data_IF_989572522504
#
_entry.id   IF_989572522504
#
_cell.length_a   1.000
_cell.length_b   1.000
_cell.length_c   1.000
_cell.angle_alpha   90.00
_cell.angle_beta   90.00
_cell.angle_gamma   90.00
#
_symmetry.space_group_name_H-M   'P 1'
#
loop_
_entity.id
_entity.type
_entity.pdbx_description
1 polymer ?
#
# COMPACT_ATOMS: atom_id res chain seq x y z
N UNK A 1 -2.04 10.35 0.07
CA UNK A 1 -1.14 10.28 -0.99
C UNK A 1 -0.15 9.27 -0.46
N UNK A 2 0.98 8.68 -1.16
CA UNK A 2 2.16 7.94 -0.69
C UNK A 2 2.79 9.26 -1.46
N UNK A 3 3.81 9.74 -0.73
CA UNK A 3 4.82 10.98 -0.97
C UNK A 3 6.23 10.18 -1.25
N UNK A 4 6.96 9.12 -0.15
CA UNK A 4 7.96 8.69 0.40
C UNK A 4 8.20 7.66 -0.92
N UNK A 5 9.43 8.02 -1.45
CA UNK A 5 10.03 6.49 -2.33
C UNK A 5 10.28 5.35 -1.21
N UNK A 6 10.51 5.56 -0.42
CA UNK A 6 11.40 4.33 0.30
C UNK A 6 9.66 3.48 0.91
N UNK A 7 8.57 3.84 1.16
CA UNK A 7 8.12 3.58 1.49
C UNK A 7 6.72 2.95 0.54
N UNK A 8 7.26 3.99 -0.99
CA UNK A 8 6.53 3.53 -2.11
C UNK A 8 7.02 2.06 -2.34
N UNK A 9 8.02 1.83 -1.90
CA UNK A 9 9.27 0.50 -2.40
C UNK A 9 8.93 -0.73 -1.57
N UNK A 10 8.90 -0.03 0.40
CA UNK A 10 8.78 -1.09 0.91
C UNK A 10 7.38 -2.23 0.89
N UNK A 11 8.12 -3.64 1.06
CA UNK A 11 6.88 -4.43 0.87
C UNK A 11 5.78 -4.51 1.83
N UNK A 12 6.06 -3.76 3.20
CA UNK A 12 5.27 -3.70 4.25
C UNK A 12 4.65 -2.86 4.36
N UNK A 13 4.67 -1.42 3.72
CA UNK A 13 3.82 -0.77 3.20
C UNK A 13 2.78 -1.12 1.92
N UNK A 14 1.27 -1.10 2.18
CA UNK A 14 0.55 -1.47 1.56
C UNK A 14 0.28 -0.44 0.31
N UNK A 15 -0.15 -0.50 -1.03
CA UNK A 15 -0.34 0.57 -1.85
C UNK A 15 -1.75 -0.10 -2.34
N UNK A 16 -3.10 1.27 -2.96
CA UNK A 16 -3.76 1.20 -3.63
C UNK A 16 -3.68 2.28 -4.34
N UNK A 17 -4.09 1.51 -5.91
CA UNK A 17 -4.84 2.24 -6.95
C UNK A 17 -6.10 2.17 -7.20
N UNK A 18 -6.69 3.62 -6.91
CA UNK A 18 -8.21 3.57 -7.86
C UNK A 18 -8.89 3.99 -9.06
N UNK A 19 -9.96 3.79 -9.20
CA UNK A 19 -10.37 4.26 -10.35
C UNK A 19 -10.77 5.70 -10.40
N UNK A 20 -11.38 6.66 -11.54
CA UNK A 20 -11.72 8.17 -11.14
C UNK A 20 -13.03 8.16 -10.40
N UNK A 21 -13.60 7.11 -10.01
CA UNK A 21 -14.77 7.13 -8.79
C UNK A 21 -14.19 7.11 -7.46
N UNK A 22 -13.12 6.60 -7.66
CA UNK A 22 -12.49 6.16 -6.16
C UNK A 22 -12.89 5.02 -5.66
N UNK A 23 -13.19 4.29 -6.56
CA UNK A 23 -13.10 2.37 -6.26
C UNK A 23 -11.88 1.82 -6.11
N UNK A 24 -11.10 1.02 -6.06
CA UNK A 24 -10.10 0.28 -5.45
C UNK A 24 -10.21 -0.46 -6.68
N UNK A 25 -9.19 -0.65 -7.95
CA UNK A 25 -8.88 -1.27 -8.70
C UNK A 25 -7.88 -2.45 -8.09
N UNK A 26 -6.71 -2.12 -7.40
CA UNK A 26 -5.73 -3.04 -6.63
C UNK A 26 -5.24 -2.14 -5.66
N UNK A 27 -5.26 -3.81 -4.49
CA UNK A 27 -4.26 -3.42 -3.33
C UNK A 27 -3.08 -4.70 -3.46
N UNK A 28 -1.57 -4.02 -3.60
CA UNK A 28 -0.50 -4.64 -3.48
C UNK A 28 0.48 -3.90 -2.64
N UNK A 29 1.54 -4.75 -1.95
CA UNK A 29 3.08 -5.01 -1.34
C UNK A 29 4.14 -4.40 -2.52
N UNK A 30 3.47 -4.39 -3.80
CA UNK A 30 4.55 -4.07 -5.01
C UNK A 30 4.39 -3.04 -4.93
N UNK A 31 5.40 -2.20 -5.62
CA UNK A 31 4.93 -0.35 -5.92
C UNK A 31 4.51 -0.80 -7.15
N UNK A 32 2.86 0.27 -6.60
CA UNK A 32 1.99 0.14 -7.82
C UNK A 32 1.63 1.30 -7.62
N UNK A 33 1.02 2.37 -8.63
CA UNK A 33 0.87 1.87 -9.89
C UNK A 33 2.66 1.85 -10.81
N UNK A 34 3.13 1.31 -11.38
CA UNK A 34 4.62 1.12 -11.90
C UNK A 34 5.08 2.52 -12.90
N UNK A 35 5.40 3.23 -12.90
CA UNK A 35 5.63 4.13 -13.95
C UNK A 35 6.87 3.83 -14.67
N UNK A 36 6.60 3.19 -16.07
CA UNK A 36 7.35 2.87 -16.63
C UNK A 36 8.62 3.79 -16.72
N UNK A 37 8.76 4.83 -17.67
CA UNK A 37 9.43 6.09 -17.80
C UNK A 37 10.43 6.56 -16.61
N UNK A 38 9.93 6.79 -15.88
CA UNK A 38 10.51 7.66 -14.57
C UNK A 38 11.07 5.92 -13.64
N UNK A 39 10.78 4.72 -14.05
CA UNK A 39 11.62 3.47 -12.95
C UNK A 39 12.52 2.98 -13.84
N UNK A 40 12.23 3.20 -15.44
CA UNK A 40 12.86 2.61 -16.24
C UNK A 40 14.30 2.58 -16.15
N UNK A 41 15.09 4.06 -15.85
CA UNK A 41 16.17 5.08 -15.88
C UNK A 41 16.95 3.81 -14.62
N UNK A 42 16.47 3.99 -13.70
CA UNK A 42 17.12 3.05 -12.61
C UNK A 42 17.07 1.37 -12.69
N UNK A 43 16.60 0.78 -13.36
CA UNK A 43 16.78 -0.50 -14.49
C UNK A 43 17.66 -0.67 -15.24
N UNK A 44 18.35 -0.20 -15.76
CA UNK A 44 19.38 -0.20 -16.91
C UNK A 44 20.80 -0.43 -16.16
N UNK A 45 21.04 -0.41 -15.00
CA UNK A 45 22.38 -1.35 -14.41
C UNK A 45 22.75 -2.20 -13.69
N UNK A 46 21.45 -3.22 -13.81
CA UNK A 46 21.39 -4.38 -13.41
C UNK A 46 20.08 -5.06 -13.82
N UNK A 47 20.22 -6.09 -14.89
CA UNK A 47 18.91 -6.20 -15.46
C UNK A 47 19.08 -8.40 -14.90
N UNK A 48 18.74 -8.64 -13.36
CA UNK A 48 18.81 -9.48 -13.44
C UNK A 48 17.07 -10.18 -13.11
N UNK A 49 16.97 -11.87 -13.85
CA UNK A 49 15.71 -12.25 -14.19
C UNK A 49 15.48 -12.24 -12.76
N UNK A 50 14.26 -11.88 -12.41
CA UNK A 50 13.15 -12.39 -11.07
C UNK A 50 13.67 -12.08 -9.52
N UNK A 51 13.64 -11.05 -8.98
CA UNK A 51 13.66 -11.05 -7.66
C UNK A 51 14.02 -9.50 -7.41
N UNK A 52 13.36 -9.15 -6.28
CA UNK A 52 13.93 -7.90 -5.34
C UNK A 52 15.00 -8.41 -4.34
N UNK A 53 15.56 -7.45 -5.37
CA UNK A 53 16.94 -7.27 -4.32
C UNK A 53 17.00 -6.34 -3.58
N UNK A 54 17.31 -6.57 -1.79
CA UNK A 54 17.63 -5.15 -1.54
C UNK A 54 18.47 -3.81 -1.24
N UNK A 55 19.57 -4.09 -2.45
CA UNK A 55 20.29 -3.69 -3.06
C UNK A 55 19.96 -2.42 -4.33
N UNK A 56 18.29 -2.74 -4.66
CA UNK A 56 17.89 -2.29 -5.63
C UNK A 56 17.62 -0.91 -5.51
N UNK A 57 17.85 -0.08 -3.95
CA UNK A 57 17.63 1.21 -3.99
C UNK A 57 18.41 2.16 -4.26
N UNK A 58 20.00 1.31 -4.79
CA UNK A 58 21.03 2.66 -4.95
C UNK A 58 20.59 3.04 -6.61
N UNK A 59 19.64 3.29 -7.11
CA UNK A 59 19.23 3.83 -8.63
C UNK A 59 17.55 4.09 -8.86
N UNK A 60 16.75 4.19 -7.30
CA UNK A 60 15.65 4.68 -7.32
C UNK A 60 15.47 6.15 -7.62
N UNK A 61 14.62 6.90 -8.06
CA UNK A 61 14.23 8.10 -8.26
C UNK A 61 14.16 9.07 -6.85
N UNK A 62 15.24 10.29 -6.61
CA UNK A 62 15.10 10.79 -5.37
C UNK A 62 13.44 11.19 -4.61
N UNK A 63 12.40 11.53 -5.66
CA UNK A 63 11.55 11.81 -5.63
C UNK A 63 10.22 10.45 -6.42
N UNK A 64 9.13 10.42 -6.07
CA UNK A 64 8.13 9.65 -6.97
C UNK A 64 7.71 10.98 -7.86
N UNK A 65 7.55 10.05 -9.24
CA UNK A 65 6.83 10.98 -10.50
C UNK A 65 5.81 11.38 -9.64
N UNK A 66 5.66 12.95 -10.55
CA UNK A 66 4.66 13.68 -10.10
C UNK A 66 2.96 13.28 -10.73
N UNK A 67 2.26 13.46 -10.00
CA UNK A 67 1.01 12.72 -10.45
C UNK A 67 0.78 11.69 -10.37
N UNK A 68 1.68 10.47 -9.62
CA UNK A 68 1.77 9.15 -10.00
C UNK A 68 0.33 8.87 -8.95
N UNK A 69 -0.85 8.00 -9.34
CA UNK A 69 -1.72 8.04 -8.82
C UNK A 69 -1.52 6.91 -7.39
N UNK A 70 -1.09 7.21 -6.54
CA UNK A 70 -0.88 6.06 -5.12
C UNK A 70 -1.49 6.35 -4.10
N UNK A 71 -2.07 5.70 -3.97
CA UNK A 71 -2.22 5.69 -2.40
C UNK A 71 -1.67 4.80 -1.06
N UNK A 72 -1.39 5.24 0.50
CA UNK A 72 -1.07 4.44 1.12
C UNK A 72 -2.76 3.30 2.15
N UNK A 73 -2.14 2.25 1.77
CA UNK A 73 -3.42 1.60 2.47
C UNK A 73 -3.45 1.79 4.00
N UNK A 74 -4.56 2.28 4.91
CA UNK A 74 -4.50 2.42 6.10
C UNK A 74 -5.08 1.31 6.88
N UNK A 75 -6.08 0.49 6.44
CA UNK A 75 -6.49 -0.57 7.10
C UNK A 75 -7.35 -0.68 7.93
N UNK A 76 -7.97 0.67 7.89
CA UNK A 76 -9.40 0.77 8.51
C UNK A 76 -10.48 0.43 7.35
N UNK A 77 -11.64 -0.06 7.68
CA UNK A 77 -12.56 -0.31 7.06
C UNK A 77 -14.02 -0.28 7.90
N UNK A 78 -15.13 -0.26 6.95
CA UNK A 78 -16.83 -0.05 7.12
C UNK A 78 -17.25 -1.49 5.92
N UNK A 79 -17.88 -2.12 6.39
CA UNK A 79 -18.83 -3.24 5.58
C UNK A 79 -20.09 -2.99 6.19
N UNK A 80 -20.81 -3.24 4.62
CA UNK A 80 -22.09 -3.77 4.74
C UNK A 80 -22.79 -4.70 5.16
N UNK A 81 -23.68 -5.30 6.57
CA UNK A 81 -23.96 -5.65 7.04
C UNK A 81 -24.03 -7.41 5.99
N UNK A 82 -24.72 -6.97 5.10
CA UNK A 82 -25.16 -8.56 3.68
C UNK A 82 -23.76 -8.68 3.35
N UNK A 83 -22.67 -8.18 2.90
CA UNK A 83 -20.92 -8.29 2.43
C UNK A 83 -20.78 -9.38 4.00
N UNK A 84 -20.94 -8.89 5.08
CA UNK A 84 -20.05 -9.42 6.23
C UNK A 84 -20.78 -10.82 6.34
N UNK A 85 -22.21 -10.92 6.08
CA UNK A 85 -22.69 -12.60 5.61
C UNK A 85 -22.67 -13.27 4.69
N UNK A 86 -21.71 -12.61 3.40
CA UNK A 86 -21.45 -13.58 2.20
C UNK A 86 -19.97 -13.47 2.54
N UNK A 87 -18.94 -13.12 2.84
CA UNK A 87 -18.01 -13.04 2.79
C UNK A 87 -17.17 -14.33 3.39
N UNK A 88 -17.64 -15.03 4.77
CA UNK A 88 -17.21 -16.50 4.68
C UNK A 88 -17.38 -17.50 3.89
N UNK A 89 -18.32 -17.00 2.88
CA UNK A 89 -18.86 -17.95 2.01
C UNK A 89 -17.91 -17.93 0.58
N UNK A 90 -17.32 -17.19 0.83
CA UNK A 90 -16.21 -16.59 -1.04
C UNK A 90 -14.93 -17.20 -0.59
N UNK A 91 -14.84 -18.74 -1.46
CA UNK A 91 -13.19 -19.21 -1.30
C UNK A 91 -12.48 -18.09 -1.68
N UNK A 92 -11.02 -18.62 -0.78
CA UNK A 92 -9.92 -17.85 -0.91
C UNK A 92 -9.85 -17.76 -2.32
N UNK A 93 -8.97 -16.67 -2.23
CA UNK A 93 -8.09 -15.69 -3.96
C UNK A 93 -6.76 -16.38 -3.85
N UNK A 94 -6.34 -16.84 -4.85
CA UNK A 94 -5.03 -17.02 -5.05
C UNK A 94 -4.14 -15.47 -4.86
N UNK A 95 -4.63 -14.15 -5.63
CA UNK A 95 -3.88 -12.76 -4.95
C UNK A 95 -3.95 -12.84 -3.26
N UNK A 96 -4.91 -13.11 -2.80
CA UNK A 96 -4.97 -12.83 -1.36
C UNK A 96 -3.90 -13.63 -0.26
N UNK A 97 -3.70 -15.30 -1.11
CA UNK A 97 -2.69 -16.06 0.01
C UNK A 97 -1.23 -15.56 -0.77
N UNK A 98 -0.87 -15.09 -1.83
CA UNK A 98 0.76 -14.60 -2.31
C UNK A 98 0.80 -12.92 -1.61
N UNK A 99 -0.40 -12.22 -1.73
CA UNK A 99 -0.11 -10.79 -0.94
C UNK A 99 -0.47 -10.65 0.16
N UNK A 100 -1.30 -11.82 0.80
CA UNK A 100 -1.39 -12.00 2.65
C UNK A 100 -2.77 -11.05 2.70
N UNK A 101 -3.45 -10.05 1.41
CA UNK A 101 -4.16 -9.20 2.05
C UNK A 101 -5.65 -9.57 1.87
N UNK A 102 -6.44 -9.67 2.72
CA UNK A 102 -7.53 -10.46 3.19
C UNK A 102 -8.81 -9.53 1.96
N UNK A 103 -8.66 -8.03 1.88
CA UNK A 103 -9.76 -7.33 0.95
C UNK A 103 -9.41 -7.79 -0.49
N UNK A 104 -8.19 -8.75 -0.94
CA UNK A 104 -8.34 -9.08 -2.76
C UNK A 104 -9.35 -10.08 -2.31
N UNK A 105 -9.64 -11.35 -1.52
CA UNK A 105 -10.98 -11.95 -1.80
C UNK A 105 -11.88 -11.11 -2.21
N UNK A 106 -12.70 -9.80 -1.38
CA UNK A 106 -13.24 -8.91 -1.86
C UNK A 106 -13.53 -8.53 -3.71
N UNK A 107 -12.45 -8.35 -3.96
CA UNK A 107 -11.82 -7.69 -5.41
C UNK A 107 -12.18 -9.02 -6.31
N UNK A 108 -11.74 -9.93 -6.24
CA UNK A 108 -11.21 -11.35 -6.89
C UNK A 108 -12.54 -12.15 -6.92
N UNK A 109 -13.67 -11.70 -5.94
CA UNK A 109 -15.56 -12.36 -6.33
C UNK A 109 -15.86 -11.19 -6.87
N UNK A 110 -15.39 -9.61 -7.90
CA UNK A 110 -15.99 -9.03 -8.24
C UNK A 110 -17.02 -8.04 -6.99
N UNK A 111 -16.43 -7.93 -5.96
CA UNK A 111 -17.17 -6.67 -5.12
C UNK A 111 -16.19 -5.58 -5.33
N UNK A 112 -16.76 -4.33 -4.57
CA UNK A 112 -16.26 -2.88 -4.97
C UNK A 112 -15.97 -2.62 -3.84
N UNK A 113 -14.53 -2.01 -3.64
CA UNK A 113 -14.78 -1.26 -2.05
C UNK A 113 -14.54 0.32 -2.52
N UNK A 114 -14.81 0.75 -1.75
CA UNK A 114 -14.81 2.40 -1.63
C UNK A 114 -13.61 2.85 -0.91
N UNK A 115 -12.67 3.92 -1.66
CA UNK A 115 -11.54 4.15 -1.36
C UNK A 115 -11.61 5.78 -0.84
N UNK A 116 -11.71 5.80 0.38
CA UNK A 116 -11.64 7.66 1.52
C UNK A 116 -10.35 7.95 1.04
N UNK A 117 -9.94 9.27 0.56
CA UNK A 117 -8.69 9.27 0.46
C UNK A 117 -8.83 10.58 1.43
N UNK A 118 -7.31 10.46 2.88
CA UNK A 118 -7.18 11.65 3.69
C UNK A 118 -6.13 12.48 3.01
N UNK A 119 -6.28 13.40 3.28
CA UNK A 119 -4.88 14.49 3.28
C UNK A 119 -4.40 14.24 4.38
N UNK A 120 -4.42 14.40 5.36
CA UNK A 120 -3.55 14.50 6.48
C UNK A 120 -3.15 12.74 6.68
N UNK A 121 -1.86 12.89 6.66
CA UNK A 121 -0.95 11.67 7.41
C UNK A 121 -1.18 11.09 8.63
N UNK A 122 -1.98 10.31 8.64
CA UNK A 122 -2.17 9.42 9.56
C UNK A 122 -0.62 8.66 10.42
N UNK A 123 -0.96 8.48 11.40
CA UNK A 123 0.21 8.32 12.78
C UNK A 123 0.61 6.58 12.16
N UNK A 124 1.94 6.67 12.21
CA UNK A 124 1.93 5.19 11.69
C UNK A 124 1.33 4.41 12.80
N UNK A 125 1.07 3.03 11.99
CA UNK A 125 0.60 1.73 13.09
C UNK A 125 1.60 1.08 14.04
N UNK A 126 1.17 0.37 15.12
CA UNK A 126 2.48 -0.16 15.28
C UNK A 126 2.14 -1.76 15.31
N UNK A 127 3.10 -2.23 14.67
CA UNK A 127 3.23 -3.38 13.60
C UNK A 127 4.80 -4.43 14.63
N UNK A 128 5.02 -3.10 15.00
CA UNK A 128 6.68 -3.76 15.24
C UNK A 128 7.08 -2.79 16.97
N UNK A 129 8.22 -3.61 17.40
CA UNK A 129 8.66 -2.78 18.57
C UNK A 129 9.35 -0.93 18.29
N UNK A 130 9.28 -1.26 17.16
CA UNK A 130 10.37 0.69 16.43
C UNK A 130 9.28 1.02 16.11
N UNK A 131 8.08 0.80 15.82
CA UNK A 131 6.75 1.24 15.44
C UNK A 131 6.06 1.94 17.42
N UNK A 132 6.24 0.89 17.91
CA UNK A 132 6.05 1.41 19.08
C UNK A 132 6.91 2.73 20.04
N UNK A 133 7.71 2.20 19.51
CA UNK A 133 8.75 3.57 20.35
C UNK A 133 8.78 4.83 19.50
N UNK A 134 8.26 4.70 18.03
CA UNK A 134 8.07 6.10 17.43
C UNK A 134 7.20 6.72 17.92
N UNK A 135 5.95 5.70 18.33
CA UNK A 135 4.42 6.28 18.50
C UNK A 135 4.48 7.11 20.21
N UNK A 136 5.06 6.26 20.82
CA UNK A 136 5.13 7.21 22.27
C UNK A 136 6.27 8.25 22.23
N UNK A 137 7.23 8.39 21.51
CA UNK A 137 7.68 9.61 21.03
C UNK A 137 6.79 10.61 20.91
N UNK A 138 5.98 10.27 19.84
CA UNK A 138 4.93 11.47 19.03
C UNK A 138 4.03 11.74 20.22
N UNK A 139 3.44 10.83 21.22
CA UNK A 139 2.48 10.78 22.30
C UNK A 139 3.22 11.70 23.21
N UNK A 140 3.94 11.26 23.61
CA UNK A 140 4.96 12.57 24.57
C UNK A 140 5.06 14.13 23.98
N UNK A 141 5.39 13.87 23.05
CA UNK A 141 5.46 15.54 22.34
C UNK A 141 3.83 16.11 22.69
N UNK A 142 3.18 15.58 22.18
CA UNK A 142 1.50 16.27 22.51
C UNK A 142 1.62 16.33 23.62
N UNK A 143 1.73 16.03 24.58
CA UNK A 143 1.25 15.87 25.98
C UNK A 143 2.06 16.95 26.21
N UNK A 144 3.50 17.55 26.18
CA UNK A 144 4.34 18.91 26.34
C UNK A 144 3.99 19.96 25.81
N UNK A 145 2.81 20.41 24.93
CA UNK A 145 2.44 21.23 23.81
C UNK A 145 1.08 21.67 24.72
#
# INVERSE_FOLDING_TARGET
PLHDVAEFFSPNVVKVVTDAKGTALLFSRAPIPWSRDAFSAASNGSRAPGGYQPGLLAGLPAELPVGLPTLRHVGLYAYRADFLRKYPNLPRAPIEEHESLEQLRALWHGERIAVLTLDAPLPPGVDTPEDLALVRGLISREQSS
#
